data_IF_877862338875
#
_entry.id   IF_877862338875
#
_cell.length_a   1.000
_cell.length_b   1.000
_cell.length_c   1.000
_cell.angle_alpha   90.00
_cell.angle_beta   90.00
_cell.angle_gamma   90.00
#
_symmetry.space_group_name_H-M   'P 1'
#
loop_
_entity.id
_entity.type
_entity.pdbx_description
1 polymer ?
#
# COMPACT_ATOMS: atom_id res chain seq x y z
N UNK A 1 26.65 61.27 -50.34
CA UNK A 1 26.91 61.05 -49.09
C UNK A 1 25.75 61.23 -48.39
N UNK A 2 25.16 60.00 -47.67
CA UNK A 2 24.15 60.18 -46.80
C UNK A 2 23.79 58.15 -46.75
N UNK A 3 24.90 57.61 -45.69
CA UNK A 3 24.48 56.38 -45.22
C UNK A 3 23.51 56.08 -44.30
N UNK A 4 22.67 55.79 -44.59
CA UNK A 4 20.82 55.34 -44.16
C UNK A 4 21.07 53.98 -43.38
N UNK A 5 21.57 53.92 -42.09
CA UNK A 5 22.20 52.56 -41.27
C UNK A 5 21.03 51.66 -41.10
N UNK A 6 20.96 50.45 -41.50
CA UNK A 6 19.87 49.90 -41.23
C UNK A 6 20.38 49.20 -39.91
N UNK A 7 18.72 49.94 -39.06
CA UNK A 7 19.03 48.81 -37.38
C UNK A 7 18.50 47.83 -37.67
N UNK A 8 19.11 46.72 -37.26
CA UNK A 8 19.08 45.20 -37.08
C UNK A 8 17.97 45.40 -35.55
N UNK A 9 16.80 45.26 -35.80
CA UNK A 9 16.12 44.79 -35.04
C UNK A 9 16.58 43.98 -33.15
N UNK A 10 16.92 44.36 -32.55
CA UNK A 10 17.54 42.93 -31.48
C UNK A 10 16.55 41.83 -31.22
N UNK A 11 16.48 40.96 -30.49
CA UNK A 11 15.82 39.72 -30.18
C UNK A 11 15.08 39.66 -28.62
N UNK A 12 13.77 39.81 -28.89
CA UNK A 12 13.40 39.85 -27.61
C UNK A 12 13.39 38.53 -27.05
N UNK A 13 14.34 38.57 -25.90
CA UNK A 13 13.64 37.96 -24.67
C UNK A 13 13.22 37.85 -24.03
N UNK A 14 12.36 36.62 -24.06
CA UNK A 14 10.81 36.11 -23.48
C UNK A 14 11.66 35.88 -22.16
N UNK A 15 10.73 36.18 -20.65
CA UNK A 15 10.61 36.19 -19.54
C UNK A 15 10.60 34.80 -19.06
N UNK A 16 11.78 34.04 -18.83
CA UNK A 16 12.04 33.08 -18.16
C UNK A 16 10.92 32.81 -16.76
N UNK A 17 9.77 32.20 -16.95
CA UNK A 17 8.77 32.01 -15.97
C UNK A 17 9.40 31.59 -14.82
N UNK A 18 9.52 32.19 -13.89
CA UNK A 18 9.75 32.16 -12.42
C UNK A 18 9.16 31.03 -11.45
N UNK A 19 9.29 30.38 -11.10
CA UNK A 19 8.52 29.03 -10.10
C UNK A 19 8.22 29.57 -9.14
N UNK A 20 7.25 30.44 -8.86
CA UNK A 20 6.29 30.87 -7.70
C UNK A 20 6.26 29.71 -7.42
N UNK A 21 6.26 29.47 -6.05
CA UNK A 21 5.75 28.07 -4.89
C UNK A 21 4.53 28.78 -4.69
N UNK A 22 3.75 27.72 -5.13
CA UNK A 22 2.19 27.69 -4.99
C UNK A 22 1.77 27.62 -3.64
N UNK A 23 2.62 27.43 -2.94
CA UNK A 23 2.28 26.51 -1.24
C UNK A 23 2.57 27.82 -0.66
N UNK A 24 1.18 28.13 0.41
CA UNK A 24 1.42 29.17 1.19
C UNK A 24 1.96 28.78 2.14
N UNK A 25 3.37 29.50 3.19
CA UNK A 25 3.89 28.95 4.54
C UNK A 25 3.57 28.78 5.21
N UNK A 26 2.18 29.08 5.94
CA UNK A 26 1.98 28.13 7.08
C UNK A 26 1.50 26.73 6.89
N UNK A 27 0.87 26.25 5.47
CA UNK A 27 0.87 24.88 4.70
C UNK A 27 2.54 24.43 5.18
N UNK A 28 3.01 24.94 4.64
CA UNK A 28 4.57 24.31 4.46
C UNK A 28 5.11 23.69 5.91
N UNK A 29 4.90 24.76 7.03
CA UNK A 29 4.79 24.52 8.74
C UNK A 29 4.30 23.56 8.84
N UNK A 30 3.03 23.22 8.63
CA UNK A 30 2.05 22.43 8.94
C UNK A 30 2.23 20.76 8.50
N UNK A 31 3.23 20.93 7.17
CA UNK A 31 3.53 19.51 6.26
C UNK A 31 5.20 18.94 6.81
N UNK A 32 5.90 19.77 7.14
CA UNK A 32 7.55 19.92 7.95
C UNK A 32 6.71 19.29 9.35
N UNK A 33 6.36 19.70 10.00
CA UNK A 33 5.60 18.76 11.36
C UNK A 33 4.84 17.42 11.31
N UNK A 34 4.04 17.32 10.15
CA UNK A 34 3.45 15.53 9.80
C UNK A 34 4.51 15.06 9.46
N UNK A 35 5.24 15.36 8.81
CA UNK A 35 6.44 14.00 7.86
C UNK A 35 7.33 14.03 9.40
N UNK A 36 7.37 14.58 10.25
CA UNK A 36 8.06 14.19 11.63
C UNK A 36 8.03 13.38 12.36
N UNK A 37 6.49 13.33 12.41
CA UNK A 37 6.07 11.99 12.66
C UNK A 37 5.40 10.82 12.06
N UNK A 38 5.63 11.02 11.14
CA UNK A 38 5.63 9.72 10.30
C UNK A 38 6.01 8.86 10.91
N UNK A 39 5.04 7.77 11.13
CA UNK A 39 5.44 6.37 11.08
C UNK A 39 5.82 5.20 10.36
N UNK A 40 7.23 5.01 10.81
CA UNK A 40 7.73 3.45 9.91
C UNK A 40 7.22 2.71 9.07
N UNK A 41 7.45 2.30 7.72
CA UNK A 41 7.02 1.16 7.14
C UNK A 41 6.29 0.17 7.66
N UNK A 42 7.50 -0.26 8.54
CA UNK A 42 7.41 -1.57 9.14
C UNK A 42 6.14 -1.75 10.03
N UNK A 43 5.95 -0.36 11.00
CA UNK A 43 4.48 -0.34 11.53
C UNK A 43 3.71 -0.20 10.89
N UNK A 44 3.28 0.30 9.92
CA UNK A 44 2.57 0.49 8.93
C UNK A 44 1.86 -0.98 8.55
N UNK A 45 3.46 -1.85 7.76
CA UNK A 45 2.98 -3.14 7.67
C UNK A 45 2.15 -3.60 9.30
N UNK A 46 2.75 -4.04 9.80
CA UNK A 46 2.15 -4.20 11.24
C UNK A 46 0.49 -3.98 11.68
N UNK A 47 0.31 -2.91 11.23
CA UNK A 47 -1.07 -2.18 11.44
C UNK A 47 -1.77 -2.87 10.01
N UNK A 48 -1.77 -3.31 9.16
CA UNK A 48 -2.35 -3.85 8.11
C UNK A 48 -2.78 -3.02 7.07
N UNK A 49 -2.28 -1.29 7.41
CA UNK A 49 -2.35 -0.64 6.43
C UNK A 49 -1.26 -0.47 5.08
N UNK A 50 -0.34 -0.72 5.17
CA UNK A 50 0.56 -1.56 3.68
C UNK A 50 0.33 -2.65 3.89
N UNK A 51 0.35 -3.36 2.99
CA UNK A 51 0.54 -4.96 2.50
C UNK A 51 1.90 -5.05 2.54
N UNK A 52 2.25 -6.15 3.01
CA UNK A 52 4.09 -6.42 3.00
C UNK A 52 4.37 -6.13 2.03
N UNK A 53 3.59 -6.94 0.91
CA UNK A 53 4.27 -6.96 -0.43
C UNK A 53 4.66 -5.77 -0.58
N UNK A 54 4.56 -4.24 -0.49
CA UNK A 54 4.55 -3.01 -1.18
C UNK A 54 6.35 -2.93 -0.54
N UNK A 55 7.19 -3.59 -0.93
CA UNK A 55 8.32 -3.60 -0.95
C UNK A 55 9.01 -2.41 -2.27
N UNK A 56 9.74 -1.42 -1.81
CA UNK A 56 10.32 -1.02 -2.82
C UNK A 56 11.34 -2.06 -3.43
N UNK A 57 11.31 -2.43 -4.69
CA UNK A 57 12.62 -3.03 -5.55
C UNK A 57 12.17 -4.90 -4.75
N UNK A 58 11.71 -5.14 -6.32
CA UNK A 58 11.79 -6.27 -7.26
C UNK A 58 11.02 -7.45 -7.08
N UNK A 59 10.64 -8.03 -6.35
CA UNK A 59 9.30 -9.11 -6.07
C UNK A 59 7.44 -8.80 -5.82
N UNK A 60 7.44 -6.54 -5.72
CA UNK A 60 6.02 -7.01 -5.26
C UNK A 60 5.34 -6.85 -6.39
N UNK A 61 4.08 -7.57 -5.75
CA UNK A 61 2.53 -7.31 -6.71
C UNK A 61 2.49 -5.56 -6.98
N UNK A 62 2.17 -5.66 -8.61
CA UNK A 62 1.77 -4.10 -8.92
C UNK A 62 0.63 -3.39 -7.86
N UNK A 63 0.82 -1.76 -7.54
CA UNK A 63 -0.19 -1.85 -6.63
C UNK A 63 -1.84 -1.91 -7.11
N UNK A 64 -2.13 -1.69 -8.59
CA UNK A 64 -3.51 -2.24 -9.34
C UNK A 64 -3.97 -3.42 -9.09
N UNK A 65 -2.83 -4.47 -8.95
CA UNK A 65 -3.14 -6.08 -8.99
C UNK A 65 -3.31 -6.79 -7.39
N UNK A 66 -3.21 -6.15 -6.48
CA UNK A 66 -3.26 -6.13 -5.21
C UNK A 66 -4.57 -6.62 -4.41
N UNK A 67 -5.32 -5.85 -5.46
CA UNK A 67 -6.94 -6.14 -5.28
C UNK A 67 -7.78 -7.68 -5.73
N UNK A 68 -7.24 -7.92 -6.94
CA UNK A 68 -6.97 -9.02 -7.64
C UNK A 68 -6.18 -10.54 -7.07
N UNK A 69 -5.26 -10.01 -6.39
CA UNK A 69 -4.23 -11.08 -5.22
C UNK A 69 -5.30 -11.29 -3.95
N UNK A 70 -5.85 -9.95 -3.49
CA UNK A 70 -6.53 -10.51 -1.91
C UNK A 70 -7.68 -11.49 -2.56
N UNK A 71 -8.25 -11.04 -3.29
CA UNK A 71 -9.52 -11.54 -3.67
C UNK A 71 -9.47 -13.36 -4.54
N UNK A 72 -8.06 -13.66 -5.12
CA UNK A 72 -7.78 -14.85 -5.42
C UNK A 72 -7.52 -15.89 -4.24
N UNK A 73 -6.58 -15.06 -3.49
CA UNK A 73 -6.39 -15.66 -2.00
C UNK A 73 -7.62 -16.36 -1.28
N UNK A 74 -8.43 -15.01 -0.87
CA UNK A 74 -9.82 -15.38 -0.21
C UNK A 74 -10.57 -16.58 -0.75
N UNK A 75 -10.52 -17.02 -1.70
CA UNK A 75 -11.18 -17.45 -3.15
C UNK A 75 -10.44 -19.03 -2.79
N UNK A 76 -9.16 -18.70 -2.90
CA UNK A 76 -8.58 -20.40 -2.46
C UNK A 76 -8.59 -20.72 -0.79
N UNK A 77 -8.52 -19.69 0.04
CA UNK A 77 -9.27 -20.34 1.51
C UNK A 77 -10.33 -20.89 1.78
N UNK A 78 -11.43 -19.84 0.87
CA UNK A 78 -12.86 -20.55 1.06
C UNK A 78 -12.95 -21.95 0.46
N UNK A 79 -12.21 -21.88 -0.41
CA UNK A 79 -12.50 -23.57 -1.39
C UNK A 79 -11.62 -24.81 -0.77
N UNK A 80 -10.37 -24.24 0.45
CA UNK A 80 -9.68 -25.07 1.34
C UNK A 80 -10.60 -25.30 2.54
N UNK A 81 -11.23 -24.34 3.18
CA UNK A 81 -11.74 -24.51 4.37
C UNK A 81 -13.40 -25.24 3.71
N UNK A 82 -13.88 -25.04 3.02
CA UNK A 82 -15.15 -25.92 2.04
C UNK A 82 -14.48 -27.87 2.55
N UNK A 83 -13.37 -27.65 1.86
CA UNK A 83 -13.23 -28.98 1.69
C UNK A 83 -12.83 -29.71 2.70
N UNK A 84 -11.82 -28.67 4.05
CA UNK A 84 -11.73 -29.16 5.22
C UNK A 84 -12.67 -29.24 6.17
N UNK A 85 -14.09 -28.84 6.08
CA UNK A 85 -15.27 -28.91 6.75
C UNK A 85 -16.18 -29.95 6.36
N UNK A 86 -16.29 -30.61 4.67
CA UNK A 86 -16.66 -31.91 4.46
C UNK A 86 -15.80 -33.04 4.46
N UNK A 87 -14.64 -32.87 4.99
CA UNK A 87 -13.67 -33.94 5.90
C UNK A 87 -13.87 -33.82 7.37
N UNK A 88 -14.33 -33.00 8.02
CA UNK A 88 -14.26 -32.83 9.06
C UNK A 88 -14.93 -34.06 10.12
N UNK A 89 -13.90 -34.58 10.90
CA UNK A 89 -14.03 -35.58 11.71
C UNK A 89 -14.64 -35.68 13.14
N UNK A 90 -15.51 -36.80 12.61
CA UNK A 90 -16.46 -36.68 14.40
C UNK A 90 -15.96 -36.49 15.62
N UNK A 91 -16.68 -35.97 16.67
CA UNK A 91 -15.67 -35.86 17.78
C UNK A 91 -15.82 -37.30 18.43
N UNK A 92 -16.60 -38.43 18.06
CA UNK A 92 -16.00 -39.63 18.47
C UNK A 92 -14.95 -40.19 18.28
N UNK A 93 -14.44 -39.94 16.44
CA UNK A 93 -13.00 -40.03 15.65
C UNK A 93 -12.42 -39.72 16.28
N UNK A 94 -12.34 -38.05 17.26
CA UNK A 94 -11.18 -37.62 17.60
C UNK A 94 -10.83 -38.18 18.98
N UNK A 95 -11.85 -38.61 20.15
CA UNK A 95 -11.28 -39.76 21.08
C UNK A 95 -10.74 -40.89 20.97
N UNK A 96 -11.33 -41.51 19.71
CA UNK A 96 -10.72 -42.92 19.19
C UNK A 96 -9.16 -42.25 19.34
N UNK A 97 -8.23 -41.38 18.69
CA UNK A 97 -7.64 -41.44 18.28
C UNK A 97 -6.59 -40.26 19.66
N UNK A 98 -7.15 -40.16 20.52
CA UNK A 98 -6.37 -39.34 21.57
C UNK A 98 -6.41 -38.31 21.76
N UNK A 99 -7.16 -37.33 20.41
CA UNK A 99 -6.92 -35.96 20.36
C UNK A 99 -8.20 -35.22 21.49
N UNK A 100 -9.43 -35.88 21.53
CA UNK A 100 -10.32 -35.69 22.41
C UNK A 100 -10.77 -36.07 23.54
N UNK A 101 -10.46 -35.55 24.62
CA UNK A 101 -10.68 -35.93 26.10
C UNK A 101 -12.56 -36.40 26.23
N UNK A 102 -13.01 -38.02 26.48
CA UNK A 102 -13.59 -38.03 27.19
C UNK A 102 -14.74 -37.26 28.14
N UNK A 103 -14.51 -36.53 28.61
CA UNK A 103 -14.64 -35.67 29.71
C UNK A 103 -15.95 -34.29 29.02
N UNK A 104 -17.40 -34.52 29.71
CA UNK A 104 -18.41 -33.95 28.97
C UNK A 104 -18.17 -32.86 30.19
N UNK A 105 -17.36 -32.05 29.89
CA UNK A 105 -17.37 -30.92 30.79
C UNK A 105 -16.69 -29.54 29.86
N UNK A 106 -17.85 -28.87 30.16
CA UNK A 106 -17.30 -27.99 28.99
C UNK A 106 -16.42 -26.93 28.60
N UNK A 107 -16.43 -26.72 27.62
CA UNK A 107 -14.60 -25.75 27.74
C UNK A 107 -14.75 -24.62 28.53
N UNK A 108 -13.52 -24.37 29.81
CA UNK A 108 -13.63 -23.68 30.54
C UNK A 108 -13.85 -22.13 30.10
#
# INVERSE_FOLDING_TARGET
MSSSEAAIPTPVEKPKPERKTSIDPQTAQMLEKNLAHRPDKHELIEKNILKAWLQRTDDSVAPALQAAKEKLQRSQLENKLEHALQARPKPEELVKEGILKDTDVPPA
#
